data_IF_461066786458
#
_entry.id   IF_461066786458
#
_cell.length_a   1.000
_cell.length_b   1.000
_cell.length_c   1.000
_cell.angle_alpha   90.00
_cell.angle_beta   90.00
_cell.angle_gamma   90.00
#
_symmetry.space_group_name_H-M   'P 1'
#
loop_
_entity.id
_entity.type
_entity.pdbx_description
1 polymer ?
#
# COMPACT_ATOMS: atom_id res chain seq x y z
N UNK A 1 5.55 -10.48 -38.65
CA UNK A 1 6.39 -9.79 -39.12
C UNK A 1 6.69 -8.64 -38.09
N UNK A 2 7.55 -8.86 -37.06
CA UNK A 2 8.26 -9.68 -36.30
C UNK A 2 7.96 -10.39 -34.82
N UNK A 3 8.86 -11.20 -34.24
CA UNK A 3 8.25 -11.74 -33.37
C UNK A 3 9.79 -10.98 -32.03
N UNK A 4 9.37 -10.70 -30.86
CA UNK A 4 9.73 -11.54 -30.02
C UNK A 4 9.78 -11.15 -28.45
N UNK A 5 8.38 -11.93 -28.00
CA UNK A 5 9.07 -12.63 -26.55
C UNK A 5 9.79 -12.41 -25.46
N UNK A 6 9.22 -11.62 -24.25
CA UNK A 6 9.83 -11.58 -22.92
C UNK A 6 8.85 -11.98 -22.32
N UNK A 7 8.89 -13.20 -22.26
CA UNK A 7 8.44 -14.38 -21.33
C UNK A 7 8.37 -13.81 -19.82
N UNK A 8 7.22 -13.83 -19.34
CA UNK A 8 7.90 -13.85 -17.27
C UNK A 8 8.17 -15.04 -17.24
N UNK A 9 9.67 -14.74 -16.67
CA UNK A 9 10.34 -15.30 -15.79
C UNK A 9 10.07 -15.25 -14.79
N UNK A 10 8.92 -15.54 -14.08
CA UNK A 10 8.75 -16.22 -12.99
C UNK A 10 10.23 -16.78 -12.45
N UNK A 11 10.67 -16.20 -11.49
CA UNK A 11 11.52 -16.55 -10.56
C UNK A 11 11.11 -17.84 -9.48
N UNK A 12 10.94 -18.58 -10.13
CA UNK A 12 10.43 -20.17 -9.64
C UNK A 12 11.26 -21.02 -10.24
N UNK A 13 12.51 -20.59 -9.60
CA UNK A 13 14.09 -21.20 -10.10
C UNK A 13 14.64 -21.84 -8.67
N UNK A 14 13.91 -23.03 -8.23
CA UNK A 14 14.12 -24.58 -8.49
C UNK A 14 15.64 -24.32 -8.51
N UNK A 15 16.26 -24.01 -7.23
CA UNK A 15 17.18 -24.75 -6.11
C UNK A 15 15.98 -25.88 -5.54
N UNK A 16 16.41 -27.05 -6.18
CA UNK A 16 15.69 -28.03 -5.69
C UNK A 16 16.11 -27.81 -3.89
N UNK A 17 15.58 -26.96 -2.95
CA UNK A 17 15.63 -27.10 -1.64
C UNK A 17 15.52 -28.84 -1.18
N UNK A 18 16.16 -29.42 -0.70
CA UNK A 18 15.94 -30.62 -0.35
C UNK A 18 14.77 -30.47 0.98
N UNK A 19 14.01 -31.19 1.73
CA UNK A 19 12.68 -31.00 2.17
C UNK A 19 13.01 -30.35 3.43
N UNK A 20 14.19 -30.69 4.38
CA UNK A 20 14.67 -29.93 5.22
C UNK A 20 14.86 -28.49 5.42
N UNK A 21 15.16 -28.48 3.86
CA UNK A 21 15.03 -26.52 4.00
C UNK A 21 13.48 -25.95 3.82
N UNK A 22 12.98 -26.81 2.97
CA UNK A 22 11.50 -26.57 3.15
C UNK A 22 11.01 -26.48 4.42
N UNK A 23 11.24 -27.29 5.32
CA UNK A 23 10.95 -27.38 6.67
C UNK A 23 11.34 -26.26 7.29
N UNK A 24 12.42 -26.27 7.40
CA UNK A 24 13.15 -25.00 7.93
C UNK A 24 12.63 -23.60 7.87
N UNK A 25 12.16 -23.32 6.37
CA UNK A 25 11.80 -22.03 5.73
C UNK A 25 10.41 -22.03 5.98
N UNK A 26 9.52 -23.09 5.89
CA UNK A 26 8.20 -23.02 6.29
C UNK A 26 7.77 -22.50 7.98
N UNK A 27 8.51 -23.21 9.27
CA UNK A 27 9.12 -22.73 10.45
C UNK A 27 9.39 -21.51 10.89
N UNK A 28 10.51 -21.04 10.21
CA UNK A 28 10.72 -19.89 10.15
C UNK A 28 9.90 -18.60 9.31
N UNK A 29 9.15 -19.06 8.53
CA UNK A 29 8.23 -18.26 8.28
C UNK A 29 6.96 -18.06 9.49
N UNK A 30 6.23 -19.07 9.71
CA UNK A 30 5.51 -19.23 11.10
C UNK A 30 5.94 -18.48 12.65
N UNK A 31 7.50 -18.46 12.50
CA UNK A 31 7.88 -17.86 13.84
C UNK A 31 8.23 -16.38 13.86
N UNK A 32 8.11 -16.14 11.83
CA UNK A 32 7.70 -14.75 11.67
C UNK A 32 6.87 -13.61 11.45
N UNK A 33 5.39 -14.39 10.89
CA UNK A 33 3.99 -14.13 11.69
C UNK A 33 4.01 -14.14 13.03
N UNK A 34 4.62 -15.22 13.68
CA UNK A 34 4.49 -15.04 14.99
C UNK A 34 4.94 -13.60 15.42
N UNK A 35 5.85 -13.19 15.41
CA UNK A 35 6.66 -12.41 16.00
C UNK A 35 5.67 -10.75 15.13
N UNK A 36 5.72 -11.01 13.94
CA UNK A 36 4.97 -9.65 13.71
C UNK A 36 3.71 -9.77 14.06
N UNK A 37 2.47 -10.62 14.88
CA UNK A 37 1.59 -10.46 15.40
C UNK A 37 1.55 -10.01 16.76
N UNK A 38 2.90 -10.13 17.41
CA UNK A 38 3.59 -10.00 19.15
C UNK A 38 3.50 -8.69 18.83
N UNK A 39 4.82 -7.85 17.91
CA UNK A 39 4.84 -6.65 17.64
C UNK A 39 4.06 -5.73 17.32
N UNK A 40 2.83 -5.97 17.00
CA UNK A 40 1.86 -4.98 16.77
C UNK A 40 0.88 -5.37 18.17
N UNK A 41 0.85 -5.97 18.82
CA UNK A 41 -0.02 -6.04 20.00
C UNK A 41 0.80 -5.45 21.08
N UNK A 42 1.81 -5.25 21.27
CA UNK A 42 2.79 -4.30 22.38
C UNK A 42 2.46 -2.80 22.01
N UNK A 43 1.64 -2.40 20.31
CA UNK A 43 1.09 -1.04 20.12
C UNK A 43 -0.02 -0.83 20.54
N UNK A 44 -0.15 -0.03 21.84
CA UNK A 44 -1.75 0.70 22.09
C UNK A 44 -2.56 0.80 21.21
N UNK A 45 -3.24 0.42 20.78
CA UNK A 45 -4.39 1.14 19.87
C UNK A 45 -4.53 2.90 20.42
N UNK A 46 -4.61 3.52 19.57
CA UNK A 46 -4.96 5.02 19.72
C UNK A 46 -6.37 5.23 19.23
N UNK A 47 -7.08 4.84 18.65
CA UNK A 47 -8.73 4.85 18.14
C UNK A 47 -9.09 3.30 17.78
N UNK A 48 -10.51 3.93 17.44
CA UNK A 48 -11.17 2.53 17.33
C UNK A 48 -10.61 1.63 15.88
N UNK A 49 -10.45 2.82 14.75
CA UNK A 49 -9.91 2.00 13.53
C UNK A 49 -8.66 1.89 13.85
N UNK A 50 -7.61 1.74 14.82
CA UNK A 50 -6.44 1.65 14.52
C UNK A 50 -6.34 0.13 14.94
N UNK A 51 -7.62 -0.10 16.21
CA UNK A 51 -7.76 -1.19 17.03
C UNK A 51 -8.36 -2.36 15.76
N UNK A 52 -9.64 -1.86 14.84
CA UNK A 52 -9.92 -2.48 14.43
C UNK A 52 -8.72 -3.06 13.12
N UNK A 53 -7.83 -2.17 12.45
CA UNK A 53 -6.95 -2.69 11.67
C UNK A 53 -5.61 -3.63 12.80
N UNK A 54 -5.45 -3.32 13.58
CA UNK A 54 -4.78 -4.53 14.41
C UNK A 54 -5.05 -5.51 14.58
N UNK A 55 -6.71 -5.42 14.32
CA UNK A 55 -7.66 -7.28 14.36
C UNK A 55 -7.61 -7.64 13.19
N UNK A 56 -7.37 -7.10 12.33
CA UNK A 56 -7.80 -7.37 10.87
C UNK A 56 -5.98 -8.18 10.22
N UNK A 57 -5.15 -7.21 10.87
CA UNK A 57 -3.81 -7.70 10.51
C UNK A 57 -3.36 -8.80 11.80
N UNK A 58 -4.02 -9.40 12.93
CA UNK A 58 -3.82 -10.57 13.44
C UNK A 58 -4.58 -11.89 12.34
N UNK A 59 -5.64 -11.41 12.22
CA UNK A 59 -6.76 -12.28 11.47
C UNK A 59 -5.68 -12.81 10.56
N UNK A 60 -5.23 -11.88 9.73
CA UNK A 60 -4.10 -12.48 8.29
C UNK A 60 -3.34 -13.26 8.37
N UNK A 61 -2.40 -12.46 9.49
CA UNK A 61 -1.43 -12.93 9.94
C UNK A 61 -1.64 -14.76 10.65
N UNK A 62 -2.47 -14.95 11.20
CA UNK A 62 -3.02 -15.66 11.79
C UNK A 62 -3.29 -17.03 10.56
N UNK A 63 -4.06 -16.57 9.78
CA UNK A 63 -4.54 -17.51 8.29
C UNK A 63 -3.28 -17.61 7.41
N UNK A 64 -2.26 -17.21 7.32
CA UNK A 64 -0.60 -17.41 6.99
C UNK A 64 -0.29 -18.29 7.50
N UNK A 65 0.00 -18.41 9.45
CA UNK A 65 -0.02 -19.43 10.03
C UNK A 65 -0.35 -20.82 10.30
N UNK A 66 -1.80 -20.44 9.72
CA UNK A 66 -2.28 -21.90 9.63
C UNK A 66 -2.25 -22.53 8.09
N UNK A 67 -1.81 -21.41 6.93
CA UNK A 67 -2.21 -22.16 5.81
C UNK A 67 -0.57 -22.91 5.50
N UNK A 68 0.61 -21.99 6.28
CA UNK A 68 1.79 -22.38 6.46
C UNK A 68 2.20 -23.98 7.14
N UNK A 69 1.20 -23.83 8.65
CA UNK A 69 0.93 -25.30 9.23
C UNK A 69 0.42 -26.12 8.78
N UNK A 70 -0.36 -25.93 7.74
CA UNK A 70 -1.43 -27.17 6.81
C UNK A 70 0.28 -27.90 6.07
N UNK A 71 0.77 -26.51 5.15
CA UNK A 71 1.64 -27.15 4.17
C UNK A 71 3.00 -28.46 5.07
N UNK A 72 3.38 -27.47 6.09
CA UNK A 72 4.26 -28.21 7.27
C UNK A 72 3.42 -29.69 7.33
N UNK A 73 2.43 -30.15 7.84
CA UNK A 73 2.12 -31.52 8.29
C UNK A 73 1.98 -32.10 6.96
N UNK A 74 1.66 -31.66 6.32
CA UNK A 74 1.53 -32.31 4.70
C UNK A 74 3.09 -32.77 4.70
N UNK A 75 4.29 -31.84 4.50
CA UNK A 75 5.82 -32.30 4.35
C UNK A 75 6.61 -33.30 5.60
N UNK A 76 5.73 -33.30 6.48
CA UNK A 76 5.80 -34.23 7.79
C UNK A 76 5.41 -35.61 6.91
N UNK A 77 4.21 -35.82 6.98
CA UNK A 77 3.57 -37.28 6.76
C UNK A 77 4.15 -37.64 4.99
N UNK A 78 4.89 -36.93 4.21
CA UNK A 78 5.62 -37.26 3.27
C UNK A 78 6.88 -38.54 3.15
N UNK A 79 6.89 -39.81 2.78
CA UNK A 79 7.81 -40.53 2.70
C UNK A 79 9.23 -40.31 2.56
N UNK A 80 9.61 -38.74 2.04
CA UNK A 80 10.53 -38.47 1.35
C UNK A 80 11.29 -37.70 2.35
N UNK A 81 10.27 -36.89 3.44
CA UNK A 81 10.72 -36.67 4.63
C UNK A 81 11.15 -38.06 5.62
N UNK A 82 10.87 -39.22 5.41
CA UNK A 82 10.89 -40.37 6.07
C UNK A 82 12.22 -40.63 5.66
N UNK A 83 12.38 -41.07 4.43
CA UNK A 83 13.96 -41.13 3.87
C UNK A 83 14.74 -40.35 4.38
N UNK A 84 14.48 -39.05 4.29
CA UNK A 84 15.94 -37.89 4.56
C UNK A 84 16.36 -38.10 5.68
N UNK A 85 15.22 -38.54 7.04
CA UNK A 85 15.21 -38.76 8.22
C UNK A 85 16.11 -40.20 8.69
N UNK A 86 16.22 -40.94 7.65
CA UNK A 86 16.93 -42.45 7.66
C UNK A 86 18.38 -42.65 6.54
N UNK A 87 18.11 -41.48 6.07
CA UNK A 87 19.08 -41.02 5.26
C UNK A 87 20.66 -41.19 5.98
N UNK A 88 20.34 -40.16 7.61
CA UNK A 88 21.33 -39.60 8.37
C UNK A 88 22.21 -40.95 9.64
N UNK A 89 21.51 -41.83 8.82
CA UNK A 89 22.62 -42.90 9.45
C UNK A 89 23.04 -43.57 8.91
N UNK A 90 23.69 -43.45 7.92
CA UNK A 90 24.99 -43.64 6.83
C UNK A 90 26.38 -42.30 7.13
N UNK A 91 26.56 -41.16 7.86
CA UNK A 91 27.01 -40.15 7.95
C UNK A 91 28.35 -40.01 7.05
N UNK A 92 28.97 -40.80 6.97
CA UNK A 92 30.31 -40.84 6.18
C UNK A 92 30.51 -40.29 5.00
N UNK A 93 29.42 -41.12 4.26
CA UNK A 93 29.82 -41.05 2.85
C UNK A 93 28.87 -39.67 2.04
N UNK A 94 28.03 -39.64 2.70
CA UNK A 94 26.37 -38.74 2.90
C UNK A 94 27.33 -37.25 2.84
N UNK A 95 28.43 -36.89 3.99
CA UNK A 95 29.17 -35.56 4.02
C UNK A 95 29.95 -35.99 2.50
N UNK A 96 30.78 -36.64 2.25
CA UNK A 96 31.19 -36.09 1.27
C UNK A 96 31.05 -36.02 -0.08
N UNK A 97 29.65 -36.40 -0.09
CA UNK A 97 28.88 -36.16 -0.82
C UNK A 97 28.48 -34.73 -1.07
N UNK A 98 28.26 -34.16 0.38
CA UNK A 98 27.39 -33.13 0.14
C UNK A 98 28.62 -31.83 -0.12
N UNK A 99 29.98 -32.37 0.91
CA UNK A 99 31.20 -31.38 0.49
C UNK A 99 31.16 -30.83 -0.98
N UNK A 100 31.25 -32.43 -1.68
CA UNK A 100 31.63 -32.09 -2.94
C UNK A 100 30.05 -30.92 -3.85
N UNK A 101 28.95 -31.05 -3.57
CA UNK A 101 27.88 -29.90 -4.01
C UNK A 101 28.08 -29.10 -3.31
N UNK A 102 28.38 -28.64 -2.09
CA UNK A 102 28.94 -27.45 -1.81
C UNK A 102 29.85 -26.54 -2.42
N UNK A 103 30.89 -27.14 -2.52
CA UNK A 103 32.08 -26.81 -3.71
C UNK A 103 31.65 -26.68 -5.11
N UNK A 104 30.77 -27.33 -6.02
CA UNK A 104 30.17 -26.65 -7.15
C UNK A 104 29.54 -25.80 -7.00
N UNK A 105 27.75 -25.40 -5.32
CA UNK A 105 27.73 -24.63 -5.32
C UNK A 105 28.48 -22.97 -4.61
N UNK A 106 29.69 -23.38 -4.43
CA UNK A 106 30.51 -22.05 -4.28
C UNK A 106 31.45 -21.43 -5.46
N UNK A 107 31.65 -22.07 -6.42
CA UNK A 107 32.21 -22.12 -8.10
C UNK A 107 31.14 -21.53 -8.31
N UNK A 108 29.68 -21.83 -8.50
CA UNK A 108 28.65 -21.25 -9.13
C UNK A 108 28.55 -19.93 -8.35
N UNK A 109 28.08 -19.08 -7.22
CA UNK A 109 28.18 -18.03 -6.79
C UNK A 109 29.84 -17.41 -7.32
N UNK A 110 30.63 -17.81 -7.20
CA UNK A 110 31.70 -17.14 -7.59
C UNK A 110 31.92 -16.78 -9.34
N UNK A 111 31.32 -17.44 -10.16
CA UNK A 111 31.18 -17.04 -11.42
C UNK A 111 29.88 -16.20 -11.60
N UNK A 112 28.49 -16.54 -10.87
CA UNK A 112 27.70 -15.25 -10.84
C UNK A 112 27.09 -14.88 -9.09
N UNK A 113 27.82 -13.43 -9.46
CA UNK A 113 27.39 -12.49 -8.45
C UNK A 113 26.38 -12.37 -8.17
N UNK A 114 25.53 -12.38 -7.68
CA UNK A 114 23.63 -12.19 -7.37
C UNK A 114 24.30 -11.19 -6.65
N UNK A 115 22.92 -10.03 -6.79
CA UNK A 115 23.39 -9.03 -5.70
C UNK A 115 23.20 -9.12 -4.16
N UNK A 116 23.27 -8.35 -3.01
CA UNK A 116 23.54 -8.66 -2.03
C UNK A 116 22.28 -9.43 -1.71
N UNK A 117 22.26 -10.46 -1.00
CA UNK A 117 20.72 -11.24 -0.15
C UNK A 117 20.32 -10.16 0.67
N UNK A 118 18.94 -9.98 0.53
CA UNK A 118 18.16 -9.03 1.50
C UNK A 118 18.62 -9.67 3.11
N UNK A 119 19.47 -9.40 3.93
CA UNK A 119 19.76 -9.80 5.07
C UNK A 119 18.64 -9.55 6.13
N UNK A 120 17.20 -8.82 5.88
CA UNK A 120 15.97 -8.53 6.26
C UNK A 120 15.29 -8.96 5.52
N UNK A 121 14.60 -10.40 6.27
CA UNK A 121 13.08 -10.88 6.11
C UNK A 121 12.02 -9.89 5.87
N UNK A 122 11.58 -10.01 4.94
CA UNK A 122 10.33 -9.12 4.18
C UNK A 122 9.42 -8.81 5.30
N UNK A 123 9.50 -8.14 5.66
CA UNK A 123 8.25 -8.01 7.12
C UNK A 123 6.85 -8.09 7.12
N UNK A 124 5.90 -8.71 7.39
CA UNK A 124 4.52 -8.33 6.80
C UNK A 124 4.30 -6.91 6.94
N UNK A 125 3.83 -6.61 5.90
CA UNK A 125 3.01 -4.79 5.80
C UNK A 125 2.16 -4.69 6.77
N UNK A 126 1.97 -3.29 7.75
CA UNK A 126 1.01 -2.99 8.86
C UNK A 126 -0.32 -2.89 7.68
N UNK A 127 -0.69 -2.90 6.78
CA UNK A 127 -1.48 -2.73 5.96
C UNK A 127 -2.11 -4.22 5.74
N UNK A 128 -1.21 -5.48 5.94
CA UNK A 128 -1.73 -6.53 5.24
C UNK A 128 -3.29 -7.16 5.84
N UNK A 129 -4.35 -7.27 5.38
CA UNK A 129 -5.71 -7.71 5.81
C UNK A 129 -6.40 -6.10 5.83
N UNK A 130 -5.74 -5.20 5.52
CA UNK A 130 -6.70 -4.32 5.29
C UNK A 130 -7.96 -4.15 4.68
N UNK A 131 -8.94 -3.59 5.44
CA UNK A 131 -10.49 -3.74 4.71
C UNK A 131 -11.05 -2.69 4.64
N UNK A 132 -11.77 -1.81 3.34
CA UNK A 132 -12.04 -0.64 3.27
C UNK A 132 -13.61 -0.84 3.47
N UNK A 133 -13.99 -0.18 4.32
CA UNK A 133 -15.30 0.21 4.45
C UNK A 133 -15.93 1.40 3.93
N UNK A 134 -17.37 1.49 3.08
CA UNK A 134 -18.11 2.39 2.67
C UNK A 134 -17.93 3.93 3.81
N UNK A 135 -18.00 4.61 3.13
CA UNK A 135 -17.97 5.92 3.38
C UNK A 135 -19.38 6.21 4.69
N UNK A 136 -20.33 5.59 4.30
CA UNK A 136 -21.51 5.81 5.10
C UNK A 136 -21.07 4.85 5.94
N UNK A 137 -20.46 3.62 6.10
CA UNK A 137 -20.05 2.80 7.41
C UNK A 137 -19.19 3.15 7.81
N UNK A 138 -18.56 4.22 7.86
CA UNK A 138 -17.60 5.15 8.48
C UNK A 138 -16.61 4.55 9.75
N UNK A 139 -15.96 3.55 8.75
CA UNK A 139 -14.99 2.88 9.23
C UNK A 139 -15.37 1.66 10.45
N UNK A 140 -16.56 1.35 10.06
CA UNK A 140 -17.09 0.09 11.21
C UNK A 140 -18.13 0.36 12.06
N UNK A 141 -18.20 1.99 12.02
CA UNK A 141 -18.76 2.70 13.38
C UNK A 141 -20.55 2.57 13.09
N UNK A 142 -21.17 2.90 11.88
CA UNK A 142 -22.30 2.87 11.49
C UNK A 142 -22.60 1.71 10.70
N UNK A 143 -23.72 1.71 10.52
CA UNK A 143 -24.52 0.62 9.10
C UNK A 143 -24.73 1.53 8.26
N UNK A 144 -24.79 1.24 6.85
CA UNK A 144 -25.00 1.66 5.55
C UNK A 144 -26.78 0.78 5.15
N UNK A 145 -27.89 1.66 5.97
CA UNK A 145 -28.93 0.72 5.71
C UNK A 145 -30.22 1.53 4.89
N UNK A 146 -29.43 2.56 4.00
CA UNK A 146 -30.19 2.99 3.18
C UNK A 146 -30.84 1.96 1.74
N UNK A 147 -29.71 1.27 1.49
CA UNK A 147 -29.80 0.47 0.05
C UNK A 147 -31.36 -0.66 0.80
N UNK A 148 -31.04 -0.79 2.04
CA UNK A 148 -31.90 -2.07 2.53
C UNK A 148 -33.08 -1.47 3.16
N UNK A 149 -33.43 0.03 3.43
CA UNK A 149 -34.63 0.30 3.37
C UNK A 149 -35.20 0.81 2.21
N UNK A 150 -34.39 0.90 1.02
CA UNK A 150 -35.55 1.12 -0.30
C UNK A 150 -35.84 -0.27 -1.00
N UNK A 151 -35.21 -1.62 -0.51
CA UNK A 151 -35.86 -2.47 -0.33
C UNK A 151 -37.06 -2.93 0.29
N UNK A 152 -37.39 -2.48 1.52
CA UNK A 152 -38.23 -2.40 2.36
C UNK A 152 -39.40 -1.94 2.06
N UNK A 153 -39.02 -0.54 1.74
CA UNK A 153 -40.19 -0.19 0.89
C UNK A 153 -40.79 -0.22 -0.40
N UNK A 154 -39.81 -1.07 -1.24
CA UNK A 154 -40.99 -1.81 -2.50
C UNK A 154 -41.17 -3.23 -2.01
N UNK A 155 -41.10 -3.68 -0.90
CA UNK A 155 -41.64 -4.59 -0.49
C UNK A 155 -42.81 -4.22 0.20
N UNK A 156 -43.07 -2.79 0.71
CA UNK A 156 -44.41 -2.25 1.61
C UNK A 156 -45.37 -1.83 0.45
N UNK A 157 -44.84 -1.52 -0.88
CA UNK A 157 -45.65 -0.98 -1.77
C UNK A 157 -45.96 -2.21 -2.39
N UNK A 158 -45.33 -3.36 -3.02
CA UNK A 158 -45.79 -4.72 -3.43
C UNK A 158 -46.96 -5.70 -2.60
N UNK A 159 -46.70 -5.51 -1.43
CA UNK A 159 -47.61 -6.02 -0.24
C UNK A 159 -48.70 -5.29 -0.21
N UNK A 160 -48.71 -3.86 -0.13
CA UNK A 160 -50.01 -2.80 -0.40
C UNK A 160 -50.92 -2.93 -1.37
N UNK A 161 -50.26 -3.41 -2.91
CA UNK A 161 -50.91 -2.98 -3.77
C UNK A 161 -51.41 -4.63 -3.95
N UNK A 162 -51.23 -5.96 -3.87
CA UNK A 162 -51.75 -6.78 -3.77
C UNK A 162 -53.08 -7.20 -2.76
N UNK A 163 -52.89 -6.07 -1.54
CA UNK A 163 -53.53 -5.91 -0.34
C UNK A 163 -54.61 -4.96 -0.96
N UNK A 164 -54.28 -3.91 -1.65
CA UNK A 164 -55.07 -3.27 -2.05
C UNK A 164 -56.58 -3.26 -2.79
N UNK A 165 -55.83 -4.68 -3.83
CA UNK A 165 -56.44 -5.77 -5.01
C UNK A 165 -57.74 -6.43 -3.93
N UNK A 166 -57.28 -7.10 -2.91
CA UNK A 166 -57.95 -8.06 -2.07
C UNK A 166 -58.82 -7.15 -1.32
N UNK A 167 -58.43 -5.92 -0.75
CA UNK A 167 -59.49 -4.81 -0.09
C UNK A 167 -59.95 -4.07 -0.97
N UNK A 168 -60.03 -4.15 -2.26
CA UNK A 168 -60.99 -3.67 -3.40
C UNK A 168 -61.96 -5.09 -3.03
N UNK A 169 -61.94 -6.37 -2.75
CA UNK A 169 -62.96 -7.30 -2.93
C UNK A 169 -63.75 -7.09 -1.65
N UNK A 170 -63.28 -6.81 -0.09
CA UNK A 170 -63.26 -6.75 1.31
C UNK A 170 -63.97 -5.55 1.61
N UNK A 171 -63.84 -4.17 1.12
CA UNK A 171 -64.49 -2.93 2.01
C UNK A 171 -63.02 -2.67 2.90
N UNK A 172 -62.28 -3.13 3.45
CA UNK A 172 -61.70 -2.96 4.55
C UNK A 172 -60.65 -2.18 4.48
N UNK A 173 -60.60 -1.03 4.99
CA UNK A 173 -59.67 0.03 5.00
C UNK A 173 -58.29 0.45 5.85
N UNK A 174 -57.32 -0.24 5.68
CA UNK A 174 -55.91 -0.51 6.45
C UNK A 174 -55.29 0.18 5.94
N UNK A 175 -54.67 1.10 6.43
CA UNK A 175 -53.82 2.72 6.31
C UNK A 175 -52.52 2.39 6.68
N UNK A 176 -51.54 1.89 5.70
CA UNK A 176 -50.46 0.97 5.55
C UNK A 176 -49.64 2.58 6.22
N UNK A 177 -49.34 3.30 7.48
CA UNK A 177 -48.47 4.10 7.90
C UNK A 177 -47.09 3.74 7.03
N UNK A 178 -46.40 4.43 6.37
CA UNK A 178 -45.27 4.80 6.10
C UNK A 178 -44.51 5.03 7.02
N UNK A 179 -43.25 3.88 6.69
CA UNK A 179 -42.43 3.68 7.98
C UNK A 179 -40.84 4.84 7.27
N UNK A 180 -40.82 6.10 8.38
CA UNK A 180 -40.07 6.81 7.68
C UNK A 180 -38.15 5.78 8.16
N UNK A 181 -37.20 6.57 7.32
CA UNK A 181 -35.87 5.78 7.48
C UNK A 181 -35.43 5.70 8.83
N UNK A 182 -35.91 6.34 9.74
CA UNK A 182 -35.12 6.73 11.05
C UNK A 182 -35.48 5.55 11.96
N UNK A 183 -37.25 5.28 11.48
CA UNK A 183 -38.29 4.82 12.16
C UNK A 183 -37.78 3.02 11.83
N UNK A 184 -37.42 3.24 10.28
CA UNK A 184 -37.01 2.03 9.94
C UNK A 184 -35.41 1.60 10.84
N UNK A 185 -34.58 2.34 10.79
CA UNK A 185 -33.38 1.47 11.89
C UNK A 185 -33.82 1.47 13.36
N UNK A 186 -34.31 2.11 13.61
CA UNK A 186 -34.76 1.57 15.38
C UNK A 186 -36.49 0.48 15.59
N UNK A 187 -36.85 0.19 14.48
CA UNK A 187 -37.51 -1.00 14.19
C UNK A 187 -37.62 -2.01 13.53
N UNK A 188 -36.53 -2.35 13.00
CA UNK A 188 -35.82 -3.42 11.86
C UNK A 188 -36.58 -4.89 12.62
N UNK A 189 -36.18 -4.68 13.82
CA UNK A 189 -36.39 -6.05 14.79
C UNK A 189 -38.24 -6.12 15.31
N UNK A 190 -38.91 -4.87 15.00
CA UNK A 190 -40.13 -4.99 15.84
C UNK A 190 -41.12 -5.11 14.28
N UNK A 191 -39.49 -4.80 12.87
CA UNK A 191 -40.56 -4.67 11.78
C UNK A 191 -40.89 -6.23 11.69
N UNK A 192 -39.90 -7.29 11.42
CA UNK A 192 -40.05 -8.70 11.46
C UNK A 192 -40.89 -9.03 12.49
N UNK A 193 -40.95 -8.93 13.64
CA UNK A 193 -42.44 -9.43 14.63
C UNK A 193 -43.48 -9.07 14.19
N UNK A 194 -44.07 -8.01 13.74
CA UNK A 194 -45.38 -6.72 13.52
C UNK A 194 -45.94 -7.02 12.37
N UNK A 195 -45.28 -7.71 11.12
CA UNK A 195 -45.61 -7.44 9.92
C UNK A 195 -46.17 -9.40 9.71
N UNK A 196 -47.48 -9.61 9.31
CA UNK A 196 -48.26 -10.36 9.61
C UNK A 196 -47.79 -11.09 8.50
N UNK A 197 -47.63 -12.65 8.90
CA UNK A 197 -47.47 -13.73 7.87
C UNK A 197 -47.71 -14.04 6.35
N UNK A 198 -49.15 -13.79 6.33
CA UNK A 198 -50.08 -13.21 5.13
C UNK A 198 -49.25 -12.12 4.56
N UNK A 199 -49.04 -11.47 4.93
CA UNK A 199 -48.46 -10.09 4.47
C UNK A 199 -46.91 -10.36 3.73
N UNK A 200 -45.69 -11.37 4.44
CA UNK A 200 -45.23 -11.03 4.22
C UNK A 200 -44.97 -12.90 3.12
N UNK A 201 -46.43 -13.56 3.28
CA UNK A 201 -46.22 -13.79 1.84
C UNK A 201 -46.79 -13.82 0.50
N UNK A 202 -47.81 -12.96 1.14
CA UNK A 202 -48.25 -12.07 -0.59
C UNK A 202 -47.29 -11.34 -1.31
N UNK A 203 -45.95 -10.85 -0.65
CA UNK A 203 -45.07 -10.45 -1.19
C UNK A 203 -43.60 -10.92 -0.96
N UNK A 204 -44.31 -12.53 -1.15
CA UNK A 204 -42.63 -13.37 -0.53
C UNK A 204 -41.20 -13.14 -1.47
N UNK A 205 -41.47 -13.13 -2.75
CA UNK A 205 -40.23 -12.43 -3.41
C UNK A 205 -39.18 -11.45 -3.40
N UNK A 206 -40.12 -10.46 -3.21
CA UNK A 206 -39.43 -9.01 -2.74
C UNK A 206 -39.02 -8.82 -0.99
N UNK A 207 -39.86 -9.47 -0.21
CA UNK A 207 -39.55 -9.73 1.59
C UNK A 207 -38.27 -10.41 1.30
N UNK A 208 -37.90 -11.69 0.44
CA UNK A 208 -36.96 -12.61 0.83
C UNK A 208 -35.91 -11.57 0.29
N UNK A 209 -35.52 -10.94 -0.94
CA UNK A 209 -35.12 -9.84 -1.38
C UNK A 209 -34.18 -9.08 -0.14
N UNK A 210 -35.50 -8.70 0.54
CA UNK A 210 -34.92 -7.84 1.60
C UNK A 210 -34.17 -8.34 2.86
N UNK A 211 -34.47 -9.73 3.08
CA UNK A 211 -34.15 -10.14 4.66
C UNK A 211 -32.78 -10.77 4.04
N UNK A 212 -33.05 -11.51 2.72
CA UNK A 212 -31.68 -12.14 2.87
C UNK A 212 -30.31 -11.18 2.76
N UNK A 213 -30.84 -10.15 1.95
CA UNK A 213 -29.45 -9.02 1.73
C UNK A 213 -29.40 -8.18 2.97
N UNK A 214 -30.31 -8.00 3.66
CA UNK A 214 -30.10 -7.33 4.91
C UNK A 214 -29.49 -7.89 5.63
N UNK A 215 -29.38 -9.83 5.91
CA UNK A 215 -28.57 -10.84 6.46
C UNK A 215 -27.19 -10.89 6.02
N UNK A 216 -26.80 -10.77 4.78
CA UNK A 216 -25.66 -10.70 4.42
C UNK A 216 -24.88 -9.77 4.75
N UNK A 217 -25.77 -8.66 4.45
CA UNK A 217 -24.96 -7.33 4.76
C UNK A 217 -24.63 -7.30 6.28
N UNK A 218 -25.28 -7.40 7.00
CA UNK A 218 -25.08 -7.71 8.44
C UNK A 218 -24.29 -8.47 9.24
N UNK A 219 -24.08 -9.51 8.60
CA UNK A 219 -23.59 -10.77 8.83
C UNK A 219 -21.84 -10.25 8.26
N UNK A 220 -21.58 -9.80 7.00
CA UNK A 220 -20.27 -9.51 6.46
C UNK A 220 -19.83 -8.06 6.90
N UNK A 221 -20.51 -7.02 7.88
CA UNK A 221 -20.22 -6.05 8.60
C UNK A 221 -19.48 -6.25 9.76
N UNK A 222 -20.53 -7.75 10.68
CA UNK A 222 -20.22 -8.03 11.92
C UNK A 222 -18.38 -8.42 11.63
N UNK A 223 -18.30 -9.41 10.70
CA UNK A 223 -17.32 -9.97 10.34
C UNK A 223 -15.80 -8.84 10.11
N UNK A 224 -16.58 -8.01 9.72
CA UNK A 224 -15.49 -6.61 9.47
C UNK A 224 -15.00 -6.12 10.38
N UNK A 225 -16.13 -5.86 11.01
CA UNK A 225 -15.91 -5.19 12.66
C UNK A 225 -15.25 -5.75 13.93
N UNK A 226 -15.93 -6.95 14.06
CA UNK A 226 -15.08 -7.88 14.86
C UNK A 226 -14.42 -9.00 14.14
N UNK A 227 -13.50 -9.07 13.44
CA UNK A 227 -12.66 -10.00 13.06
C UNK A 227 -11.96 -11.03 13.93
N UNK A 228 -11.91 -11.08 15.03
CA UNK A 228 -11.00 -12.14 15.92
C UNK A 228 -12.56 -12.83 16.61
N UNK A 229 -13.84 -12.36 16.56
CA UNK A 229 -14.68 -12.92 17.35
C UNK A 229 -15.79 -13.77 16.34
N UNK A 230 -14.85 -14.19 15.30
CA UNK A 230 -16.09 -15.21 14.59
C UNK A 230 -16.18 -16.41 15.05
N UNK A 231 -15.32 -16.85 15.34
CA UNK A 231 -15.65 -18.20 16.63
C UNK A 231 -16.84 -17.99 17.40
N UNK A 232 -16.71 -17.17 17.70
CA UNK A 232 -17.35 -17.11 19.15
C UNK A 232 -19.18 -16.54 18.59
N UNK A 233 -18.99 -15.85 17.68
CA UNK A 233 -20.70 -15.57 16.78
C UNK A 233 -20.76 -16.75 16.12
N UNK A 234 -20.05 -17.70 15.45
CA UNK A 234 -20.46 -18.89 14.92
C UNK A 234 -21.22 -19.75 15.96
N UNK A 235 -20.54 -19.67 17.06
CA UNK A 235 -21.31 -20.93 17.73
C UNK A 235 -22.62 -20.04 18.28
N UNK A 236 -23.08 -19.01 18.26
CA UNK A 236 -24.25 -17.77 19.05
C UNK A 236 -25.31 -18.14 18.04
N UNK A 237 -24.76 -18.33 16.79
CA UNK A 237 -25.21 -18.19 15.65
C UNK A 237 -25.73 -20.21 15.38
N UNK A 238 -24.85 -20.81 15.62
CA UNK A 238 -25.26 -22.02 15.68
C UNK A 238 -26.75 -22.53 17.05
N UNK A 239 -26.53 -21.72 18.07
CA UNK A 239 -27.15 -22.55 18.96
C UNK A 239 -28.59 -21.66 18.75
N UNK A 240 -28.40 -20.32 18.19
CA UNK A 240 -29.81 -19.46 18.14
C UNK A 240 -30.73 -20.28 16.68
N UNK A 241 -29.85 -21.07 16.05
CA UNK A 241 -30.15 -21.36 14.99
C UNK A 241 -31.30 -23.12 15.22
N UNK A 242 -30.58 -23.61 15.98
CA UNK A 242 -31.27 -24.54 17.03
C UNK A 242 -32.55 -23.76 17.59
N UNK A 243 -32.42 -23.39 18.47
CA UNK A 243 -33.48 -22.51 18.85
C UNK A 243 -34.94 -21.85 18.32
N UNK A 244 -34.23 -21.74 17.17
CA UNK A 244 -35.00 -21.36 16.21
C UNK A 244 -36.32 -22.84 15.44
N UNK A 245 -35.73 -23.84 15.21
CA UNK A 245 -36.01 -24.96 14.98
C UNK A 245 -37.19 -25.40 15.66
N UNK A 246 -36.74 -25.17 17.16
CA UNK A 246 -37.76 -25.94 17.87
C UNK A 246 -38.79 -24.90 18.25
N UNK A 247 -38.43 -23.45 18.20
CA UNK A 247 -39.54 -22.38 18.04
C UNK A 247 -40.17 -22.51 16.44
N UNK A 248 -39.96 -23.13 15.95
CA UNK A 248 -40.72 -23.06 14.22
C UNK A 248 -41.52 -24.50 14.53
N UNK A 249 -40.66 -25.34 14.81
CA UNK A 249 -42.01 -26.47 15.73
C UNK A 249 -43.15 -26.63 15.95
N UNK A 250 -42.75 -25.66 17.29
CA UNK A 250 -44.03 -25.50 18.48
C UNK A 250 -44.92 -24.32 17.49
N UNK A 251 -44.82 -23.22 16.38
CA UNK A 251 -45.18 -22.54 16.06
C UNK A 251 -45.05 -21.25 16.44
N UNK A 252 -44.40 -20.71 17.77
CA UNK A 252 -43.83 -19.38 18.55
C UNK A 252 -43.24 -18.44 17.80
N UNK A 253 -42.57 -18.53 16.72
CA UNK A 253 -41.79 -17.27 15.83
C UNK A 253 -42.95 -16.06 16.01
N UNK A 254 -42.26 -14.62 15.97
CA UNK A 254 -42.88 -13.69 15.81
C UNK A 254 -43.12 -13.37 14.34
N UNK A 255 -44.31 -12.53 14.17
CA UNK A 255 -44.97 -12.48 12.51
C UNK A 255 -44.84 -13.71 11.88
N UNK A 256 -44.73 -15.18 11.88
CA UNK A 256 -45.05 -16.58 11.67
C UNK A 256 -46.05 -16.77 11.89
N UNK A 257 -47.15 -16.94 11.52
CA UNK A 257 -47.79 -18.00 11.71
C UNK A 257 -48.11 -20.05 11.08
N UNK A 258 -48.14 -20.48 11.80
CA UNK A 258 -47.92 -21.95 11.51
C UNK A 258 -48.68 -22.29 10.89
N UNK A 259 -50.47 -21.87 10.98
CA UNK A 259 -51.51 -22.59 10.30
C UNK A 259 -51.22 -22.27 8.36
N UNK A 260 -50.74 -20.99 8.42
CA UNK A 260 -50.36 -20.16 6.80
C UNK A 260 -48.79 -20.70 6.42
N UNK A 261 -47.92 -21.14 7.32
CA UNK A 261 -46.80 -21.13 7.17
C UNK A 261 -45.65 -22.36 7.14
N UNK A 262 -46.51 -23.47 8.08
CA UNK A 262 -45.53 -25.01 8.50
C UNK A 262 -45.24 -25.48 7.39
N UNK A 263 -45.57 -26.00 5.90
CA UNK A 263 -45.57 -26.74 4.81
C UNK A 263 -44.65 -25.92 3.61
N UNK A 264 -44.25 -24.35 3.77
CA UNK A 264 -43.36 -23.30 2.78
C UNK A 264 -41.76 -23.16 3.50
N UNK A 265 -41.48 -24.61 2.75
CA UNK A 265 -39.94 -24.27 2.68
C UNK A 265 -39.74 -23.04 2.83
N UNK A 266 -40.36 -22.12 1.44
CA UNK A 266 -39.20 -20.71 1.35
C UNK A 266 -39.83 -19.61 2.46
N UNK A 267 -41.04 -20.10 3.02
CA UNK A 267 -41.79 -18.67 4.46
C UNK A 267 -40.72 -19.31 5.43
N UNK A 268 -39.86 -20.35 5.63
CA UNK A 268 -39.11 -21.07 7.03
C UNK A 268 -37.68 -20.35 6.43
N UNK A 269 -37.17 -20.68 5.43
CA UNK A 269 -35.80 -20.10 5.10
C UNK A 269 -35.71 -18.19 5.11
N UNK A 270 -36.89 -17.83 5.15
CA UNK A 270 -37.15 -16.50 5.29
C UNK A 270 -36.91 -16.17 6.67
N UNK A 271 -38.52 -16.93 7.57
CA UNK A 271 -38.18 -16.75 9.15
C UNK A 271 -36.48 -17.00 9.88
N UNK A 272 -36.03 -17.96 8.98
CA UNK A 272 -34.56 -18.18 9.69
C UNK A 272 -33.71 -16.89 9.57
N UNK A 273 -33.67 -16.58 8.23
CA UNK A 273 -33.23 -15.49 8.06
C UNK A 273 -33.56 -14.01 8.66
N UNK A 274 -34.84 -13.89 9.17
CA UNK A 274 -34.86 -12.84 10.15
C UNK A 274 -33.93 -13.06 11.51
N UNK A 275 -34.36 -14.45 11.93
CA UNK A 275 -34.02 -14.64 13.21
C UNK A 275 -32.36 -14.51 13.30
N UNK A 276 -31.57 -14.56 12.16
CA UNK A 276 -30.28 -14.62 12.61
C UNK A 276 -29.86 -13.58 11.82
N UNK A 277 -30.44 -12.25 11.31
CA UNK A 277 -30.56 -10.94 11.40
C UNK A 277 -30.71 -10.44 13.11
N UNK A 278 -31.91 -10.70 13.15
CA UNK A 278 -31.72 -10.30 14.49
C UNK A 278 -30.91 -10.71 15.36
N UNK A 279 -30.11 -11.77 16.06
CA UNK A 279 -29.31 -11.84 16.50
C UNK A 279 -27.94 -11.50 16.10
N UNK A 280 -27.47 -11.18 14.72
CA UNK A 280 -26.22 -10.52 14.52
C UNK A 280 -26.37 -8.81 14.67
N UNK A 281 -27.87 -8.35 14.94
CA UNK A 281 -28.05 -7.30 15.36
C UNK A 281 -28.29 -7.23 16.92
N UNK A 282 -28.25 -7.99 17.67
CA UNK A 282 -27.90 -7.82 18.98
C UNK A 282 -27.03 -8.18 19.57
N UNK A 283 -25.68 -8.52 18.60
CA UNK A 283 -24.35 -8.58 18.94
C UNK A 283 -23.56 -7.43 18.99
N UNK A 284 -24.47 -6.31 18.32
CA UNK A 284 -23.71 -4.93 18.19
C UNK A 284 -24.81 -3.82 18.13
N UNK A 285 -25.30 -3.82 19.44
CA UNK A 285 -26.38 -2.85 19.94
C UNK A 285 -25.12 -1.38 19.86
N UNK A 286 -24.41 -1.45 20.51
CA UNK A 286 -23.27 -0.08 20.14
C UNK A 286 -23.59 0.84 19.06
N UNK A 287 -23.04 -0.20 17.79
CA UNK A 287 -23.29 0.35 15.96
C UNK A 287 -24.90 0.90 15.39
N UNK A 288 -26.03 -0.13 16.43
CA UNK A 288 -27.23 0.16 15.71
C UNK A 288 -27.99 1.96 17.14
N UNK A 289 -27.16 1.70 17.76
CA UNK A 289 -27.37 3.38 18.48
C UNK A 289 -26.26 4.08 17.70
N UNK A 290 -25.38 3.94 17.07
CA UNK A 290 -24.90 5.26 16.99
C UNK A 290 -24.90 5.42 15.25
N UNK A 291 -25.65 3.97 14.42
CA UNK A 291 -26.03 4.61 13.39
C UNK A 291 -27.32 5.34 13.66
N UNK A 292 -28.21 5.21 14.45
CA UNK A 292 -29.77 5.69 14.84
C UNK A 292 -28.90 7.65 15.42
N UNK A 293 -28.12 7.63 16.29
CA UNK A 293 -27.68 9.05 16.45
C UNK A 293 -26.92 9.72 15.64
N UNK A 294 -26.19 9.17 14.36
CA UNK A 294 -25.73 9.88 13.10
C UNK A 294 -26.93 10.12 12.40
N UNK A 295 -28.26 9.19 12.01
CA UNK A 295 -29.16 9.39 11.37
C UNK A 295 -29.95 10.96 11.56
N UNK A 296 -30.11 10.43 12.97
CA UNK A 296 -30.73 12.07 13.28
C UNK A 296 -30.40 12.97 13.56
N UNK A 297 -28.72 13.74 13.59
CA UNK A 297 -27.09 14.40 13.57
C UNK A 297 -27.87 14.92 12.21
N UNK A 298 -27.58 13.84 11.02
CA UNK A 298 -27.66 14.45 9.72
C UNK A 298 -29.17 15.15 9.01
N UNK A 299 -30.00 14.66 9.92
CA UNK A 299 -31.22 15.62 9.69
C UNK A 299 -31.27 17.52 10.09
N UNK A 300 -30.54 17.17 11.59
CA UNK A 300 -30.47 18.50 11.59
C UNK A 300 -29.41 19.97 11.05
N UNK A 301 -28.99 19.01 10.12
CA UNK A 301 -27.43 19.76 9.79
C UNK A 301 -27.57 20.28 8.49
N UNK A 302 -27.23 21.18 7.93
CA UNK A 302 -27.28 21.65 6.08
C UNK A 302 -26.18 21.18 5.51
N UNK A 303 -26.33 21.44 4.36
CA UNK A 303 -25.29 20.58 3.33
C UNK A 303 -24.10 20.93 3.44
N UNK A 304 -23.95 22.55 3.85
CA UNK A 304 -22.58 23.00 4.31
C UNK A 304 -22.08 22.74 5.50
N UNK A 305 -22.60 21.82 6.58
CA UNK A 305 -21.85 21.30 7.60
C UNK A 305 -21.87 20.17 7.24
N UNK A 306 -22.09 19.53 6.65
CA UNK A 306 -22.88 17.81 6.22
C UNK A 306 -21.10 17.73 5.61
N UNK A 307 -20.54 18.61 4.60
CA UNK A 307 -19.03 18.65 3.58
C UNK A 307 -18.23 19.43 4.50
N UNK A 308 -18.58 19.95 5.32
CA UNK A 308 -16.94 20.45 6.51
C UNK A 308 -17.01 18.88 7.20
N UNK A 309 -17.89 18.72 8.14
CA UNK A 309 -17.29 17.33 8.75
C UNK A 309 -16.97 16.23 7.66
N UNK A 310 -17.55 15.90 6.36
CA UNK A 310 -16.45 15.09 5.50
C UNK A 310 -15.08 15.56 5.35
N UNK A 311 -15.00 16.82 5.07
CA UNK A 311 -13.28 17.28 5.22
C UNK A 311 -12.72 17.28 6.31
N UNK A 312 -13.33 17.35 7.88
CA UNK A 312 -12.86 17.00 8.80
C UNK A 312 -12.17 15.90 9.15
N UNK A 313 -13.10 15.01 8.98
CA UNK A 313 -13.13 13.41 9.27
C UNK A 313 -11.76 13.08 7.91
N UNK A 314 -11.94 13.60 6.96
CA UNK A 314 -10.99 13.20 5.85
C UNK A 314 -9.32 13.40 6.34
N UNK A 315 -9.32 15.16 6.61
CA UNK A 315 -7.73 15.30 7.71
C UNK A 315 -7.45 14.66 8.51
N UNK A 316 -8.30 14.68 9.46
CA UNK A 316 -8.10 13.84 10.33
C UNK A 316 -7.79 12.09 10.51
N UNK A 317 -8.14 11.45 9.68
CA UNK A 317 -7.59 10.13 9.06
C UNK A 317 -6.03 10.57 8.20
N UNK A 318 -5.75 11.20 7.83
CA UNK A 318 -4.57 11.76 6.46
C UNK A 318 -3.57 11.75 7.91
N UNK A 319 -4.12 12.96 9.32
CA UNK A 319 -2.85 12.81 9.92
C UNK A 319 -2.71 11.56 10.77
N UNK A 320 -4.04 10.81 11.32
CA UNK A 320 -4.04 9.65 12.34
C UNK A 320 -2.88 8.37 11.19
N UNK A 321 -3.16 8.35 9.69
CA UNK A 321 -2.04 7.65 9.03
C UNK A 321 -0.49 7.74 9.21
N UNK A 322 -0.71 9.09 9.28
CA UNK A 322 1.24 9.85 8.73
C UNK A 322 2.12 9.70 10.27
N UNK A 323 0.81 10.12 11.74
CA UNK A 323 1.39 9.06 12.74
C UNK A 323 1.57 7.90 12.64
N UNK A 324 0.81 6.86 12.21
CA UNK A 324 0.65 5.40 12.04
C UNK A 324 2.42 5.00 11.85
N UNK A 325 2.07 5.77 10.60
CA UNK A 325 3.40 5.44 9.44
C UNK A 325 4.66 6.32 10.21
N UNK A 326 4.70 7.30 10.58
CA UNK A 326 6.10 7.64 11.73
C UNK A 326 6.13 6.69 12.53
N UNK A 327 5.09 6.09 13.82
CA UNK A 327 5.42 5.16 14.89
C UNK A 327 6.12 3.88 14.38
N UNK A 328 5.45 3.62 13.16
CA UNK A 328 5.98 2.22 12.09
C UNK A 328 7.54 2.61 11.65
N UNK A 329 7.93 3.55 10.85
CA UNK A 329 9.34 3.50 10.64
C UNK A 329 10.19 4.07 11.68
N UNK A 330 9.80 4.61 13.29
CA UNK A 330 10.75 4.61 13.78
C UNK A 330 10.83 3.66 14.01
N UNK A 331 10.06 2.05 14.84
CA UNK A 331 10.28 0.69 15.18
C UNK A 331 11.00 0.13 14.30
N UNK A 332 10.75 0.17 13.07
CA UNK A 332 11.41 -0.51 11.93
C UNK A 332 12.59 0.16 11.78
N UNK A 333 13.08 0.76 12.03
CA UNK A 333 14.90 1.21 12.31
C UNK A 333 14.50 1.78 10.55
N UNK A 334 13.80 2.26 10.23
CA UNK A 334 13.96 3.07 8.64
C UNK A 334 14.30 4.43 9.58
N UNK A 335 15.14 4.53 9.03
CA UNK A 335 15.70 6.42 9.34
C UNK A 335 14.75 6.91 8.01
N UNK A 336 13.75 7.58 8.83
CA UNK A 336 13.24 8.72 7.61
C UNK A 336 13.80 9.59 7.77
N UNK A 337 14.19 10.23 5.99
CA UNK A 337 14.84 11.33 5.64
C UNK A 337 13.48 11.78 5.06
N UNK A 338 12.87 12.48 5.89
CA UNK A 338 11.68 13.42 5.71
C UNK A 338 11.60 14.22 6.46
N UNK A 339 11.98 15.69 6.31
CA UNK A 339 11.48 17.08 6.50
C UNK A 339 10.97 17.00 8.13
N UNK A 340 11.87 17.38 8.64
CA UNK A 340 10.84 17.89 10.08
C UNK A 340 12.60 18.41 10.99
N UNK A 341 13.39 19.31 10.33
CA UNK A 341 14.51 19.91 11.18
C UNK A 341 14.03 21.84 10.44
N UNK A 342 13.14 21.97 11.51
CA UNK A 342 12.51 23.55 11.55
C UNK A 342 12.20 23.74 13.49
N UNK A 343 13.38 23.52 13.85
CA UNK A 343 13.24 24.60 14.84
C UNK A 343 14.44 24.46 15.97
N UNK A 344 15.24 24.74 15.81
CA UNK A 344 16.48 25.25 16.31
C UNK A 344 18.02 25.62 15.79
N UNK A 345 18.10 26.66 14.67
CA UNK A 345 19.41 27.30 14.64
C UNK A 345 19.00 28.80 14.56
N UNK A 346 19.13 29.67 15.47
CA UNK A 346 19.76 31.06 15.41
C UNK A 346 21.07 31.30 14.44
N UNK A 347 21.00 32.24 13.86
CA UNK A 347 22.23 32.38 12.95
C UNK A 347 22.95 31.93 11.98
N UNK A 348 22.55 31.91 10.62
CA UNK A 348 24.19 32.34 9.88
C UNK A 348 23.12 32.78 8.22
N UNK A 349 23.27 33.87 7.87
CA UNK A 349 23.20 34.27 6.79
C UNK A 349 23.68 33.90 5.46
N UNK A 350 22.89 34.14 4.68
CA UNK A 350 23.28 33.32 3.29
C UNK A 350 21.82 32.53 2.34
N UNK A 351 21.26 33.63 2.05
CA UNK A 351 20.89 33.80 0.30
C UNK A 351 21.08 32.35 -0.43
N UNK A 352 20.19 31.28 -0.38
CA UNK A 352 20.04 30.72 -1.18
C UNK A 352 18.54 29.76 -1.29
N UNK A 353 17.45 30.29 -0.71
CA UNK A 353 16.19 29.45 -0.46
C UNK A 353 15.45 29.59 -1.44
N UNK A 354 15.83 30.75 -2.58
CA UNK A 354 14.64 31.44 -3.24
C UNK A 354 14.61 30.48 -4.67
N UNK A 355 15.26 29.06 -4.59
CA UNK A 355 15.13 28.79 -5.79
C UNK A 355 14.22 27.25 -6.17
N UNK A 356 14.58 26.34 -4.78
CA UNK A 356 13.52 25.67 -4.26
C UNK A 356 12.39 25.09 -3.82
N UNK A 357 11.71 26.87 -3.45
CA UNK A 357 10.36 27.16 -3.42
C UNK A 357 9.47 27.21 -4.10
N UNK A 358 10.54 27.43 -5.54
CA UNK A 358 9.40 28.09 -6.79
C UNK A 358 9.13 26.74 -8.18
N UNK A 359 9.76 25.67 -7.55
CA UNK A 359 9.65 24.13 -8.41
C UNK A 359 8.60 23.25 -7.10
N UNK A 360 7.40 23.63 -6.60
CA UNK A 360 6.74 22.75 -6.16
C UNK A 360 5.54 23.89 -6.02
N UNK A 361 4.41 23.43 -6.33
CA UNK A 361 3.11 24.40 -5.61
C UNK A 361 2.59 24.45 -3.74
N UNK A 362 2.12 25.42 -4.07
CA UNK A 362 1.67 25.36 -2.31
C UNK A 362 0.94 23.96 -1.40
N UNK A 363 0.94 23.15 -2.69
CA UNK A 363 0.18 21.66 -2.57
C UNK A 363 1.43 20.37 -2.69
N UNK A 364 2.69 21.05 -2.70
CA UNK A 364 3.47 20.44 -2.77
C UNK A 364 3.75 19.27 -3.58
N UNK A 365 2.76 19.69 -5.14
CA UNK A 365 3.30 19.10 -6.56
C UNK A 365 4.75 19.36 -6.75
N UNK A 366 5.59 18.61 -7.50
CA UNK A 366 6.55 19.21 -8.61
C UNK A 366 5.79 20.07 -9.56
N UNK A 367 6.64 20.78 -10.07
CA UNK A 367 6.26 21.41 -11.67
C UNK A 367 7.23 21.04 -12.32
N UNK A 368 7.13 21.28 -13.61
CA UNK A 368 7.13 21.28 -15.28
C UNK A 368 7.95 22.62 -15.55
N UNK A 369 9.07 22.56 -16.58
CA UNK A 369 9.61 23.52 -16.73
C UNK A 369 8.31 24.53 -17.53
N UNK A 370 6.64 23.98 -18.00
CA UNK A 370 5.71 25.37 -18.31
C UNK A 370 4.82 25.80 -16.50
N UNK A 371 5.38 24.80 -15.70
CA UNK A 371 4.77 25.54 -14.42
C UNK A 371 3.54 24.88 -14.17
N UNK A 372 2.79 23.64 -14.90
CA UNK A 372 1.96 22.36 -14.35
C UNK A 372 2.54 21.40 -13.53
N UNK A 373 1.51 20.94 -12.64
CA UNK A 373 1.75 19.88 -12.21
C UNK A 373 1.92 18.80 -11.95
N UNK A 374 3.52 18.09 -12.24
CA UNK A 374 3.84 16.68 -12.54
C UNK A 374 3.18 15.95 -11.67
N UNK A 375 2.86 14.68 -11.64
CA UNK A 375 2.40 13.34 -10.67
C UNK A 375 4.03 12.97 -10.34
N UNK A 376 4.00 12.84 -8.94
CA UNK A 376 5.20 11.89 -8.24
C UNK A 376 6.24 11.29 -8.79
N UNK A 377 4.98 9.91 -9.37
CA UNK A 377 5.52 8.95 -9.78
C UNK A 377 6.23 9.08 -10.66
N UNK A 378 5.82 10.00 -11.89
CA UNK A 378 6.76 10.39 -12.95
C UNK A 378 7.80 11.30 -12.61
N UNK A 379 7.73 12.06 -11.55
CA UNK A 379 9.04 12.63 -11.07
C UNK A 379 9.75 11.91 -10.71
N UNK A 380 9.93 10.83 -9.98
CA UNK A 380 10.46 9.42 -9.78
C UNK A 380 11.09 8.16 -10.70
N UNK A 381 10.10 8.51 -11.50
CA UNK A 381 10.82 7.33 -12.90
C UNK A 381 11.68 8.02 -13.83
N UNK A 382 11.68 9.55 -13.87
CA UNK A 382 12.68 10.36 -15.07
C UNK A 382 13.62 10.85 -13.92
N UNK A 383 13.72 10.20 -12.56
CA UNK A 383 15.10 10.97 -11.38
C UNK A 383 15.30 12.26 -11.46
N UNK A 384 13.86 12.57 -11.49
CA UNK A 384 13.97 14.77 -11.47
C UNK A 384 14.32 15.31 -9.52
N UNK A 385 14.09 13.77 -9.15
CA UNK A 385 14.16 14.00 -7.33
C UNK A 385 16.26 13.58 -6.85
N UNK A 386 16.61 13.15 -8.33
CA UNK A 386 18.32 13.63 -7.36
C UNK A 386 18.98 14.65 -7.81
N UNK A 387 19.65 15.16 -7.09
CA UNK A 387 20.41 16.49 -6.40
C UNK A 387 21.53 16.11 -7.42
N UNK A 388 22.04 16.49 -8.17
CA UNK A 388 23.55 16.56 -8.77
C UNK A 388 23.94 18.41 -8.87
N UNK A 389 25.08 18.44 -7.92
CA UNK A 389 26.02 19.77 -7.72
C UNK A 389 26.84 19.69 -8.69
N UNK A 390 27.45 21.22 -9.19
CA UNK A 390 28.50 21.10 -10.35
C UNK A 390 29.32 22.41 -9.56
N UNK A 391 30.40 22.08 -9.25
CA UNK A 391 31.33 23.03 -8.43
C UNK A 391 31.57 24.06 -9.31
N UNK A 392 31.71 24.04 -10.76
CA UNK A 392 32.54 24.66 -11.43
C UNK A 392 31.17 25.57 -11.81
N UNK A 393 30.09 25.03 -11.92
CA UNK A 393 28.81 26.39 -12.46
C UNK A 393 28.11 26.92 -11.09
N UNK A 394 28.45 26.39 -9.89
CA UNK A 394 28.01 27.13 -8.47
C UNK A 394 26.42 27.01 -8.63
N UNK A 395 26.10 25.65 -9.43
CA UNK A 395 24.22 24.95 -9.98
C UNK A 395 24.10 24.09 -8.92
N UNK A 396 22.75 23.35 -8.72
CA UNK A 396 22.26 22.51 -8.39
C UNK A 396 21.39 21.76 -9.63
N UNK A 397 21.45 20.85 -10.27
CA UNK A 397 20.82 20.37 -10.84
C UNK A 397 19.83 19.16 -10.77
N UNK A 398 18.89 18.85 -11.66
CA UNK A 398 17.71 17.86 -11.10
C UNK A 398 17.27 17.33 -12.08
N UNK A 399 17.82 15.79 -12.02
CA UNK A 399 17.62 14.58 -12.49
C UNK A 399 19.42 14.48 -13.44
N UNK A 400 19.29 13.21 -13.92
CA UNK A 400 20.48 13.09 -15.00
C UNK A 400 20.81 13.86 -16.52
N UNK A 401 19.81 13.75 -16.68
CA UNK A 401 19.80 14.29 -18.27
C UNK A 401 19.80 16.08 -18.26
N UNK A 402 19.46 16.65 -17.06
CA UNK A 402 19.42 17.52 -17.24
C UNK A 402 21.30 18.55 -16.85
N UNK A 403 21.23 17.46 -16.18
CA UNK A 403 22.94 17.32 -15.18
C UNK A 403 23.89 16.69 -16.49
N UNK A 404 23.24 15.77 -17.63
CA UNK A 404 24.60 15.86 -18.96
C UNK A 404 24.24 16.72 -20.19
N UNK A 405 22.81 17.37 -20.02
CA UNK A 405 22.95 18.77 -20.95
C UNK A 405 23.45 19.76 -20.44
N UNK A 406 24.09 20.44 -19.29
CA UNK A 406 24.67 21.17 -18.39
C UNK A 406 26.06 21.38 -18.86
N UNK A 407 27.09 20.35 -19.03
CA UNK A 407 27.94 20.64 -19.94
C UNK A 407 28.59 21.25 -21.41
N UNK A 408 27.27 21.01 -21.90
CA UNK A 408 27.45 21.96 -23.18
C UNK A 408 26.65 23.46 -23.21
N UNK A 409 26.27 23.76 -21.93
CA UNK A 409 25.30 25.11 -21.71
C UNK A 409 26.82 25.91 -21.42
N UNK A 410 26.40 27.12 -21.83
CA UNK A 410 27.22 28.39 -21.77
C UNK A 410 27.88 28.61 -20.34
N UNK A 411 26.74 28.28 -19.00
CA UNK A 411 26.93 28.62 -17.94
C UNK A 411 28.06 27.92 -17.37
N UNK A 412 28.29 26.26 -18.18
CA UNK A 412 29.64 25.50 -17.61
C UNK A 412 30.83 26.31 -18.26
N UNK A 413 30.85 26.48 -19.84
CA UNK A 413 31.94 26.71 -20.71
C UNK A 413 32.52 28.16 -19.83
N UNK A 414 31.45 29.29 -19.73
CA UNK A 414 31.89 30.30 -18.98
C UNK A 414 32.92 30.11 -17.71
N UNK A 415 32.27 28.93 -16.72
CA UNK A 415 33.42 28.13 -15.30
C UNK A 415 34.19 28.33 -15.77
N UNK A 416 34.34 27.47 -16.97
CA UNK A 416 35.55 26.96 -17.22
C UNK A 416 36.86 28.30 -17.77
N UNK A 417 36.01 28.92 -18.59
CA UNK A 417 37.00 29.96 -18.56
C UNK A 417 37.40 30.66 -17.40
N UNK A 418 36.60 31.18 -16.58
CA UNK A 418 37.01 31.49 -15.68
C UNK A 418 38.23 30.86 -14.20
N UNK A 419 38.54 29.92 -15.26
CA UNK A 419 39.26 29.28 -14.34
C UNK A 419 40.43 29.31 -14.88
N UNK A 420 40.37 29.93 -16.15
CA UNK A 420 41.75 30.13 -17.14
C UNK A 420 41.86 28.98 -17.98
N UNK A 421 40.75 28.16 -18.71
CA UNK A 421 40.99 27.13 -19.03
C UNK A 421 39.60 27.83 -20.44
N UNK A 422 40.56 28.44 -21.54
CA UNK A 422 39.88 29.13 -22.75
C UNK A 422 39.76 28.28 -23.77
N UNK A 423 40.28 26.75 -23.64
CA UNK A 423 39.64 25.71 -24.90
C UNK A 423 38.58 25.18 -24.27
N UNK A 424 37.35 24.88 -25.35
CA UNK A 424 36.60 23.74 -25.34
C UNK A 424 37.48 22.39 -25.33
N UNK A 425 37.66 21.86 -24.93
CA UNK A 425 38.44 20.41 -25.05
C UNK A 425 37.17 19.53 -24.82
N UNK A 426 37.25 18.51 -25.81
CA UNK A 426 36.53 17.22 -25.45
C UNK A 426 36.87 16.50 -24.17
N UNK A 427 37.98 16.33 -23.28
CA UNK A 427 38.45 15.78 -22.16
C UNK A 427 38.07 16.21 -20.78
N UNK A 428 37.57 17.44 -21.03
CA UNK A 428 36.79 18.32 -19.96
C UNK A 428 35.23 18.48 -19.45
N UNK A 429 34.71 17.70 -20.87
CA UNK A 429 33.33 17.46 -21.14
C UNK A 429 32.08 16.74 -20.00
N UNK A 430 32.52 16.41 -18.80
CA UNK A 430 32.40 15.65 -18.26
C UNK A 430 32.63 15.46 -16.77
N UNK A 431 33.31 17.23 -16.64
CA UNK A 431 34.24 17.31 -15.26
C UNK A 431 33.53 18.10 -14.44
N UNK A 432 32.82 18.17 -13.20
CA UNK A 432 32.41 18.60 -12.41
C UNK A 432 32.81 19.21 -11.14
N UNK A 433 33.91 18.88 -10.55
CA UNK A 433 35.00 19.60 -9.98
C UNK A 433 36.08 20.52 -10.20
N UNK A 434 36.38 21.42 -9.85
CA UNK A 434 37.30 22.31 -10.18
C UNK A 434 38.70 22.09 -10.29
N UNK A 435 38.57 21.49 -9.10
CA UNK A 435 40.13 20.70 -8.46
C UNK A 435 40.80 19.61 -9.91
N UNK A 436 40.03 18.98 -9.94
CA UNK A 436 40.00 18.00 -11.50
C UNK A 436 40.32 18.39 -12.78
N UNK A 437 39.41 20.14 -12.77
CA UNK A 437 39.67 20.31 -14.19
C UNK A 437 40.64 20.94 -14.35
N UNK A 438 41.22 21.98 -12.98
CA UNK A 438 42.77 21.92 -13.14
C UNK A 438 43.16 20.95 -13.30
N UNK A 439 43.76 19.96 -12.77
CA UNK A 439 44.59 19.09 -12.69
C UNK A 439 44.82 18.43 -14.30
N UNK A 440 43.88 18.30 -14.57
CA UNK A 440 43.51 17.29 -16.49
C UNK A 440 44.04 18.87 -17.34
N UNK A 441 43.72 19.90 -17.14
CA UNK A 441 44.50 20.92 -18.07
C UNK A 441 45.95 20.77 -18.08
N UNK A 442 46.06 21.03 -17.03
CA UNK A 442 47.66 20.97 -16.53
C UNK A 442 48.40 19.90 -17.29
N UNK A 443 47.91 18.55 -16.99
CA UNK A 443 48.84 17.63 -18.01
C UNK A 443 48.31 18.22 -19.74
N UNK A 444 47.38 18.33 -20.01
CA UNK A 444 47.42 18.60 -21.29
C UNK A 444 48.30 19.90 -22.11
N UNK A 445 48.28 20.85 -20.86
CA UNK A 445 49.39 21.75 -21.42
C UNK A 445 50.90 21.38 -21.04
N UNK A 446 51.21 20.52 -20.45
CA UNK A 446 52.44 19.94 -20.52
C UNK A 446 52.87 18.95 -21.87
N UNK A 447 51.74 18.18 -22.19
CA UNK A 447 51.81 17.25 -23.05
C UNK A 447 52.25 18.11 -24.84
N UNK A 448 51.23 18.89 -24.38
CA UNK A 448 51.36 20.23 -26.07
C UNK A 448 52.79 20.90 -25.69
N UNK A 449 53.23 21.09 -25.35
CA UNK A 449 54.64 21.74 -24.82
C UNK A 449 55.57 20.85 -25.11
N UNK A 450 55.05 19.76 -24.52
CA UNK A 450 56.11 18.26 -24.86
C UNK A 450 56.08 17.96 -26.78
N UNK A 451 55.06 18.07 -27.14
CA UNK A 451 54.77 17.78 -28.69
C UNK A 451 55.34 19.19 -29.54
N UNK A 452 55.12 20.42 -29.15
CA UNK A 452 56.16 21.56 -29.24
C UNK A 452 57.04 21.30 -29.75
N UNK A 453 58.04 21.48 -28.56
CA UNK A 453 59.32 20.93 -28.64
C UNK A 453 59.61 19.79 -29.72
N UNK A 454 59.36 18.67 -29.70
CA UNK A 454 59.49 17.98 -31.19
C UNK A 454 59.36 18.35 -32.31
N UNK A 455 58.78 19.67 -32.78
CA UNK A 455 58.00 20.09 -33.96
C UNK A 455 59.45 21.19 -34.05
N UNK A 456 60.13 21.58 -33.32
CA UNK A 456 61.11 22.57 -33.67
C UNK A 456 62.41 22.30 -33.83
N UNK A 457 62.94 20.62 -33.49
CA UNK A 457 63.90 20.23 -33.94
C UNK A 457 64.13 19.80 -35.55
N UNK A 458 63.31 20.03 -36.39
CA UNK A 458 63.49 20.17 -37.72
C UNK A 458 63.62 21.47 -38.51
N UNK A 459 64.62 22.17 -38.14
CA UNK A 459 64.40 23.10 -39.26
C UNK A 459 65.69 23.70 -39.44
N UNK A 460 66.44 23.35 -40.49
CA UNK A 460 68.09 23.24 -41.17
C UNK A 460 69.00 24.22 -40.32
N UNK A 461 70.24 23.87 -39.83
CA UNK A 461 71.08 24.38 -39.42
C UNK A 461 71.77 24.64 -40.63
N UNK A 462 71.47 25.51 -41.55
CA UNK A 462 72.63 25.73 -42.26
C UNK A 462 73.62 26.45 -41.82
N UNK A 463 74.93 26.19 -41.07
CA UNK A 463 76.09 26.96 -40.86
C UNK A 463 76.38 27.86 -42.37
N UNK A 464 76.67 29.12 -41.76
CA UNK A 464 77.12 30.09 -42.38
C UNK A 464 78.32 30.58 -41.65
N UNK A 465 80.13 30.30 -41.54
CA UNK A 465 80.89 30.91 -40.57
C UNK A 465 80.86 32.45 -41.49
N UNK A 466 81.18 33.23 -41.20
CA UNK A 466 81.45 35.16 -40.86
C UNK A 466 82.07 35.38 -40.03
N UNK A 467 83.45 35.69 -40.50
CA UNK A 467 84.34 36.38 -39.03
C UNK A 467 83.58 37.84 -38.66
N UNK A 468 83.50 37.92 -36.83
CA UNK A 468 83.18 38.88 -36.07
C UNK A 468 82.76 38.47 -35.02
N UNK A 469 83.13 38.68 -33.69
CA UNK A 469 82.66 38.51 -32.22
C UNK A 469 80.52 39.42 -32.08
N UNK A 470 80.74 38.71 -31.59
CA UNK A 470 79.04 38.87 -30.85
C UNK A 470 78.01 38.34 -31.27
N UNK A 471 77.82 37.10 -31.05
CA UNK A 471 76.19 36.51 -31.01
C UNK A 471 75.02 37.16 -30.22
N UNK A 472 74.31 38.04 -30.34
CA UNK A 472 73.04 38.61 -29.44
C UNK A 472 72.11 37.65 -30.41
N UNK A 473 71.36 37.26 -28.90
CA UNK A 473 69.72 36.40 -28.92
C UNK A 473 68.84 37.54 -29.01
N UNK A 474 67.49 37.57 -29.85
CA UNK A 474 67.17 38.20 -30.47
C UNK A 474 65.79 38.62 -29.12
N UNK A 475 65.91 39.19 -28.16
CA UNK A 475 65.18 39.00 -27.47
C UNK A 475 64.96 40.70 -26.51
N UNK A 476 66.16 41.64 -26.79
CA UNK A 476 66.61 43.13 -26.72
C UNK A 476 66.03 43.93 -27.56
N UNK A 477 65.11 44.25 -27.96
CA UNK A 477 64.84 45.16 -29.04
C UNK A 477 63.11 45.43 -28.77
N UNK A 478 62.68 46.08 -27.68
CA UNK A 478 61.22 46.18 -27.61
C UNK A 478 61.23 46.95 -26.09
N UNK A 479 61.55 47.69 -25.91
CA UNK A 479 61.43 48.58 -24.99
C UNK A 479 62.63 50.23 -25.18
N UNK A 480 62.48 51.25 -25.89
CA UNK A 480 62.77 52.56 -25.55
C UNK A 480 62.09 53.14 -26.80
#
# INVERSE_FOLDING_TARGET
>A
QFLYFIGAASWSSTMESGIVERIRQLHADVEQHRAAIVKQMMVPASNFRHELLISHFILHQTRQIATKSEELLDLYEDDDYAAARDQQLNASEATREFEAKVAQLREYHRSHPQPPVKAVLDEPSFLDGYVEFDASERHGRCLSLQQHYSRYMTFVKVSGGKAAAERAATGVRLVDKLVEYEDFITSIVDIFHNTPCSRKLAALESYTAFVVELLRYVEGFFKRIRPLHRGQAALMIKENGADFERQWAEGAVPGWDRAQCANNAAAKKVALAENFTECYLGLMPDVLQKTKDFTVRQKTKTTDEIEKEIEEEEEKLAADYEKALQAYNKQAGIATTSTGAAEAAADADGDDEDDDARRFNKKNFPLDAEGKPIPVWLYHLHGLHLKYKCEICMHTYYGEVAFTSHFRELRHTKGLQRLGINENLPELALVTSRKSALDIWQRLRERKVGSKVRHVSTVDDEQIEGAGGIVTTRGAQARM
#
